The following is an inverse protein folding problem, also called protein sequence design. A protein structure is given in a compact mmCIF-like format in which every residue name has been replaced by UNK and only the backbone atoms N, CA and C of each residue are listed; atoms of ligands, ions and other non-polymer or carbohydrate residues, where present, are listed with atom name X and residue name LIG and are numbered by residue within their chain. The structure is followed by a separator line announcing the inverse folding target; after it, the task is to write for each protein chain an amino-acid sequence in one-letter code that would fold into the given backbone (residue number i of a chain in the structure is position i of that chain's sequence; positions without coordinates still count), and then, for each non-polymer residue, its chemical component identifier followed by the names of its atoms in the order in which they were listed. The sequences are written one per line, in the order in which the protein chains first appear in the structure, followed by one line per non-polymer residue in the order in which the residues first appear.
data_IF_388701396840
#
_entry.id   IF_388701396840
#
_cell.length_a   1.000
_cell.length_b   1.000
_cell.length_c   1.000
_cell.angle_alpha   90.00
_cell.angle_beta   90.00
_cell.angle_gamma   90.00
#
_symmetry.space_group_name_H-M   'P 1'
#
loop_
_entity.id
_entity.type
_entity.pdbx_description
1 polymer ?
#
# COMPACT_ATOMS: atom_id res chain seq x y z
N UNK A 1 -15.00 12.15 -0.47
CA UNK A 1 -14.91 11.08 1.05
C UNK A 1 -13.07 12.13 1.07
N UNK A 2 -13.07 12.45 2.43
CA UNK A 2 -11.20 12.20 2.86
C UNK A 2 -10.80 11.50 3.06
N UNK A 3 -9.19 11.15 3.19
CA UNK A 3 -8.76 10.01 4.02
C UNK A 3 -7.35 10.64 3.98
N UNK A 4 -6.60 9.99 4.96
CA UNK A 4 -5.29 10.11 5.31
C UNK A 4 -4.65 8.79 5.28
N UNK A 5 -3.20 9.25 4.85
CA UNK A 5 -2.22 7.79 4.07
C UNK A 5 -1.09 8.71 4.74
N UNK A 6 -0.69 7.86 6.12
CA UNK A 6 1.02 8.04 6.24
C UNK A 6 1.95 7.09 6.39
N UNK A 7 3.20 7.32 5.88
CA UNK A 7 3.94 6.59 5.38
C UNK A 7 5.39 6.84 6.08
N UNK A 8 6.15 5.85 6.82
CA UNK A 8 7.47 5.69 7.37
C UNK A 8 8.50 4.32 6.34
N UNK A 9 9.83 5.37 6.49
CA UNK A 9 11.04 3.82 6.48
C UNK A 9 10.70 3.03 6.56
N UNK A 10 10.78 2.00 5.45
CA UNK A 10 10.79 -0.15 5.50
C UNK A 10 11.90 -0.23 6.27
N UNK A 11 11.69 -0.81 7.87
CA UNK A 11 12.94 -1.69 8.05
C UNK A 11 13.86 -2.37 7.51
N UNK A 12 15.09 -2.45 7.34
CA UNK A 12 16.18 -2.48 6.18
C UNK A 12 16.18 -4.13 6.14
N UNK A 13 15.80 -5.36 7.28
CA UNK A 13 15.50 -6.60 7.63
C UNK A 13 14.16 -6.40 6.57
N UNK A 14 13.15 -5.68 6.40
CA UNK A 14 11.73 -6.05 5.90
C UNK A 14 11.92 -5.77 4.43
N UNK A 15 12.86 -4.55 3.68
CA UNK A 15 12.93 -3.76 2.69
C UNK A 15 12.56 -4.92 1.06
N UNK A 16 12.87 -6.35 1.36
CA UNK A 16 12.85 -7.40 0.70
C UNK A 16 11.66 -8.05 0.35
N UNK A 17 10.92 -8.55 -0.21
CA UNK A 17 9.91 -10.05 -0.16
C UNK A 17 10.92 -10.63 -0.69
N UNK A 18 11.10 -12.01 0.06
CA UNK A 18 11.70 -13.77 -0.46
C UNK A 18 10.04 -14.36 -0.55
N UNK A 19 10.73 -14.72 -2.40
CA UNK A 19 9.87 -15.85 -2.71
C UNK A 19 9.62 -16.96 -1.70
N UNK A 20 8.92 -18.06 -2.50
CA UNK A 20 9.19 -19.29 -1.90
C UNK A 20 10.33 -20.11 -1.56
N UNK A 21 11.07 -20.02 -2.85
CA UNK A 21 12.45 -20.34 -3.07
C UNK A 21 13.39 -19.61 -1.26
N UNK A 22 13.12 -18.99 -0.55
CA UNK A 22 13.90 -17.57 0.22
C UNK A 22 14.81 -16.61 -0.57
N UNK A 23 15.32 -16.37 -1.53
CA UNK A 23 15.72 -15.84 -2.34
C UNK A 23 14.50 -14.31 -2.47
N UNK A 24 15.46 -13.28 -2.43
CA UNK A 24 14.54 -11.76 -2.71
C UNK A 24 14.19 -11.79 -4.28
N UNK A 25 12.84 -11.44 -4.45
CA UNK A 25 12.14 -11.07 -5.83
C UNK A 25 13.13 -10.14 -6.87
N UNK A 26 13.70 -10.53 -7.53
CA UNK A 26 14.47 -8.86 -8.53
C UNK A 26 14.28 -8.75 -8.58
N UNK A 27 14.59 -7.20 -8.34
CA UNK A 27 14.04 -5.59 -8.86
C UNK A 27 12.69 -5.58 -7.99
N UNK A 28 12.17 -6.25 -7.23
CA UNK A 28 11.13 -5.79 -5.96
C UNK A 28 11.81 -5.21 -4.60
N UNK A 29 11.03 -4.11 -4.13
CA UNK A 29 11.99 -2.98 -3.36
C UNK A 29 10.80 -3.02 -2.16
N UNK A 30 10.22 -2.82 -0.86
CA UNK A 30 9.62 -2.28 -0.11
C UNK A 30 10.15 -1.52 0.58
N UNK A 31 9.87 0.09 0.04
CA UNK A 31 10.90 1.31 0.65
C UNK A 31 10.19 1.38 1.76
N UNK A 32 8.72 1.61 1.56
CA UNK A 32 7.82 2.25 3.17
C UNK A 32 6.61 1.27 3.65
N UNK A 33 6.29 1.62 4.91
CA UNK A 33 5.03 0.86 5.26
C UNK A 33 4.28 2.39 6.33
N UNK A 34 2.90 1.88 6.61
CA UNK A 34 2.24 2.69 7.64
C UNK A 34 0.79 2.40 7.29
N UNK A 35 0.03 3.39 7.24
CA UNK A 35 -1.56 3.27 7.81
C UNK A 35 -2.59 4.20 7.36
N UNK A 36 -3.88 4.01 6.79
CA UNK A 36 -4.58 4.42 6.16
C UNK A 36 -5.80 4.97 6.53
N UNK A 37 -6.31 5.58 7.11
CA UNK A 37 -7.42 6.25 7.54
C UNK A 37 -8.79 6.39 6.49
N UNK A 38 -9.33 5.64 5.93
CA UNK A 38 -10.24 5.35 4.52
C UNK A 38 -11.18 4.37 4.93
N UNK A 39 -12.43 4.85 4.77
CA UNK A 39 -13.50 3.88 4.83
C UNK A 39 -13.71 3.29 3.36
N UNK A 40 -13.10 2.37 2.82
CA UNK A 40 -12.67 1.75 1.43
C UNK A 40 -14.13 0.96 1.21
N UNK A 41 -14.63 0.53 2.06
CA UNK A 41 -16.26 -0.15 2.02
C UNK A 41 -17.11 1.30 0.99
N UNK A 42 -17.02 2.32 1.17
CA UNK A 42 -17.65 3.40 0.63
C UNK A 42 -17.65 4.00 -0.53
N UNK A 43 -16.24 2.93 -1.04
CA UNK A 43 -15.78 2.79 -2.51
C UNK A 43 -16.45 1.51 -3.21
N UNK A 44 -17.23 0.51 -2.76
CA UNK A 44 -17.15 -0.50 -2.63
C UNK A 44 -16.14 -1.72 -2.79
N UNK A 45 -14.84 -1.20 -2.46
CA UNK A 45 -13.62 -2.03 -1.93
C UNK A 45 -13.51 -3.15 -0.61
N UNK A 46 -12.73 -3.71 -0.88
CA UNK A 46 -12.76 -5.07 0.29
C UNK A 46 -11.79 -4.78 1.31
N UNK A 47 -12.38 -4.54 2.23
CA UNK A 47 -11.10 -4.61 3.83
C UNK A 47 -10.42 -5.35 4.31
N UNK A 48 -9.45 -5.95 4.17
CA UNK A 48 -8.24 -6.94 4.47
C UNK A 48 -7.57 -6.85 5.64
N UNK A 49 -8.20 -6.83 7.01
CA UNK A 49 -7.79 -6.85 7.88
C UNK A 49 -7.75 -5.24 8.23
N UNK A 50 -7.10 -5.05 9.14
CA UNK A 50 -6.63 -3.41 9.67
C UNK A 50 -5.91 -2.49 8.83
N UNK A 51 -6.46 -1.36 8.55
CA UNK A 51 -5.47 -0.32 8.28
C UNK A 51 -4.77 0.93 8.68
N UNK A 52 -5.10 0.47 9.96
CA UNK A 52 -4.03 1.60 11.15
C UNK A 52 -3.29 0.47 11.68
N UNK A 53 -3.11 -0.58 11.29
CA UNK A 53 -1.27 -1.21 11.83
C UNK A 53 -0.06 -0.54 11.77
N UNK A 54 0.26 0.24 12.28
CA UNK A 54 1.94 0.50 12.02
C UNK A 54 2.90 -0.67 12.40
N UNK A 55 2.26 -2.15 12.35
CA UNK A 55 3.33 -2.70 12.83
C UNK A 55 4.28 -2.94 11.00
N UNK A 56 5.40 -2.97 11.04
CA UNK A 56 5.89 -2.57 9.80
C UNK A 56 6.16 -4.24 9.25
N UNK A 57 5.87 -5.46 9.96
CA UNK A 57 5.91 -6.75 9.53
C UNK A 57 3.98 -7.36 8.90
N UNK A 58 3.22 -6.73 9.42
CA UNK A 58 2.28 -6.57 9.07
C UNK A 58 1.32 -5.10 8.81
N UNK A 59 1.50 -4.73 7.93
CA UNK A 59 1.32 -2.87 8.18
C UNK A 59 -0.22 -2.71 7.35
N UNK A 60 -0.95 -1.97 7.58
CA UNK A 60 -2.04 -1.40 6.82
C UNK A 60 -1.89 -0.94 5.53
N UNK A 61 -0.69 -0.17 5.27
CA UNK A 61 -0.30 0.26 3.76
C UNK A 61 1.07 -0.75 3.66
N UNK A 62 1.64 -0.88 2.51
CA UNK A 62 2.84 -1.25 2.17
C UNK A 62 2.84 -1.19 0.66
N UNK A 63 3.94 0.24 0.41
CA UNK A 63 4.65 0.43 -0.61
C UNK A 63 5.35 -0.71 -1.49
N UNK A 64 5.37 -1.25 -2.38
CA UNK A 64 6.14 -1.81 -3.40
C UNK A 64 6.51 -1.22 -4.76
N UNK A 65 7.73 -1.18 -5.01
CA UNK A 65 8.75 -0.87 -5.93
C UNK A 65 8.57 -1.94 -7.00
N UNK A 66 8.47 -2.16 -8.40
CA UNK A 66 8.69 -2.88 -9.38
C UNK A 66 9.46 -2.47 -10.57
N UNK A 67 11.19 -3.49 -10.42
CA UNK A 67 12.06 -2.44 -11.57
C UNK A 67 11.94 -3.48 -12.57
N UNK A 68 11.09 -4.99 -12.58
CA UNK A 68 10.96 -5.59 -13.35
C UNK A 68 11.07 -5.47 -15.46
N UNK A 69 10.35 -3.96 -15.33
CA UNK A 69 10.11 -3.56 -16.67
C UNK A 69 10.48 -2.51 -17.46
N UNK A 70 9.59 -1.66 -18.28
CA UNK A 70 10.71 -1.00 -19.02
C UNK A 70 11.08 0.48 -18.36
N UNK A 71 9.75 0.39 -17.47
CA UNK A 71 9.61 1.67 -16.17
C UNK A 71 9.39 0.85 -15.23
N UNK A 72 10.29 1.69 -14.10
CA UNK A 72 9.65 1.28 -12.69
C UNK A 72 8.22 1.60 -12.43
N UNK A 73 7.68 0.28 -11.78
CA UNK A 73 6.26 0.28 -10.97
C UNK A 73 6.09 1.18 -9.59
N UNK A 74 5.27 1.76 -8.74
CA UNK A 74 5.18 1.89 -7.51
C UNK A 74 3.17 1.24 -7.39
N UNK A 75 3.20 0.47 -6.67
CA UNK A 75 2.04 -0.21 -5.81
C UNK A 75 1.80 0.39 -4.50
N UNK A 76 0.59 0.90 -3.95
CA UNK A 76 0.52 0.70 -2.45
C UNK A 76 -0.62 -0.26 -2.33
N UNK A 77 0.05 -1.53 -1.48
CA UNK A 77 -1.15 -2.51 -1.35
C UNK A 77 -1.57 -2.04 0.13
N UNK A 78 -2.99 -2.24 0.40
CA UNK A 78 -3.86 -2.00 1.80
C UNK A 78 -4.27 -3.18 2.42
N UNK A 79 -4.36 -3.65 3.82
CA UNK A 79 -5.08 -4.55 4.43
C UNK A 79 -3.42 -4.69 5.43
N UNK A 80 -3.52 -4.89 6.80
CA UNK A 80 -2.65 -5.81 7.77
C UNK A 80 -2.78 -7.37 7.21
N UNK A 81 -3.79 -7.85 7.30
CA UNK A 81 -3.89 -9.03 6.70
C UNK A 81 -2.98 -9.43 5.58
N UNK A 82 -3.79 -8.70 4.55
CA UNK A 82 -2.48 -8.19 3.14
C UNK A 82 -1.69 -8.36 3.76
N UNK A 83 -0.54 -7.40 4.49
CA UNK A 83 0.33 -6.96 4.17
C UNK A 83 1.26 -8.14 5.30
N UNK A 84 0.91 -9.15 5.94
CA UNK A 84 1.44 -9.70 7.03
C UNK A 84 2.45 -10.55 5.76
N UNK A 85 3.73 -10.95 6.80
CA UNK A 85 5.10 -11.94 6.15
C UNK A 85 4.91 -13.46 6.57
N UNK A 86 4.31 -13.45 7.28
CA UNK A 86 4.23 -14.71 8.28
C UNK A 86 3.20 -15.60 7.51
N UNK A 87 2.21 -15.70 6.98
CA UNK A 87 0.81 -16.57 6.53
C UNK A 87 0.70 -16.23 4.84
N UNK A 88 0.92 -17.31 4.19
CA UNK A 88 -0.21 -17.63 2.62
C UNK A 88 -1.34 -17.01 2.81
N UNK A 89 -1.80 -16.03 2.25
CA UNK A 89 -3.51 -16.27 1.82
C UNK A 89 -4.20 -17.38 1.34
N UNK A 90 -5.43 -17.63 1.54
CA UNK A 90 -5.62 -18.34 0.57
C UNK A 90 -7.31 -17.69 0.33
N UNK A 91 -7.88 -16.77 0.79
CA UNK A 91 -9.14 -16.25 0.10
C UNK A 91 -8.47 -15.07 -1.10
N UNK A 92 -7.20 -14.49 -1.21
CA UNK A 92 -7.07 -14.02 -2.06
C UNK A 92 -7.44 -12.34 -2.60
N UNK A 93 -8.36 -12.05 -1.26
CA UNK A 93 -8.81 -10.87 -1.61
C UNK A 93 -7.66 -9.58 -1.22
N UNK A 94 -7.79 -8.62 -2.10
CA UNK A 94 -6.46 -7.12 -2.32
C UNK A 94 -7.67 -6.45 -2.37
N UNK A 95 -6.67 -5.46 -2.07
CA UNK A 95 -7.07 -3.41 -2.48
C UNK A 95 -5.61 -3.02 -2.41
N UNK A 96 -5.83 -2.71 -4.20
CA UNK A 96 -4.09 -2.24 -4.55
C UNK A 96 -4.44 -0.72 -5.11
N UNK A 97 -3.63 0.13 -5.05
CA UNK A 97 -3.39 1.31 -5.64
C UNK A 97 -2.31 1.39 -6.68
N UNK A 98 -2.15 1.69 -7.42
CA UNK A 98 -1.41 1.37 -8.97
C UNK A 98 -0.99 3.01 -9.24
N UNK A 99 0.13 3.84 -8.77
CA UNK A 99 0.63 4.84 -9.13
C UNK A 99 0.90 4.97 -10.80
N UNK A 100 0.13 5.93 -11.36
CA UNK A 100 0.53 6.30 -12.82
C UNK A 100 1.10 7.36 -13.17
N UNK A 101 0.66 8.43 -11.75
CA UNK A 101 1.42 9.89 -12.19
C UNK A 101 2.41 10.17 -11.02
N UNK A 102 3.34 10.98 -10.51
CA UNK A 102 3.85 11.47 -9.74
C UNK A 102 4.02 13.14 -9.96
N UNK A 103 3.71 13.86 -9.07
CA UNK A 103 3.63 14.96 -8.89
C UNK A 103 4.15 15.55 -8.05
N UNK A 104 4.80 17.20 -7.75
CA UNK A 104 5.70 17.73 -6.97
C UNK A 104 5.07 17.65 -5.44
N UNK A 105 3.82 17.42 -5.32
CA UNK A 105 2.58 17.78 -4.78
C UNK A 105 1.78 16.74 -4.04
N UNK A 106 2.42 15.68 -5.31
CA UNK A 106 1.08 14.32 -4.54
C UNK A 106 1.51 13.45 -5.82
N UNK A 107 0.49 12.10 -5.86
CA UNK A 107 0.43 11.33 -6.93
C UNK A 107 -1.18 11.13 -7.05
N UNK A 108 -1.16 10.05 -8.17
CA UNK A 108 -2.51 9.46 -8.71
C UNK A 108 -2.46 8.35 -9.57
N UNK A 109 -3.54 7.86 -9.78
CA UNK A 109 -3.73 6.48 -10.57
C UNK A 109 -4.82 6.12 -10.31
N UNK A 110 -4.67 4.86 -10.11
CA UNK A 110 -5.78 3.77 -10.23
C UNK A 110 -5.73 2.69 -9.06
N UNK A 111 -6.77 2.47 -8.27
CA UNK A 111 -6.96 1.65 -7.14
C UNK A 111 -7.87 0.49 -8.16
N UNK A 112 -7.91 -1.08 -7.62
CA UNK A 112 -8.98 -2.03 -7.99
C UNK A 112 -8.68 -2.84 -6.29
N UNK A 113 -9.87 -3.10 -6.39
CA UNK A 113 -10.11 -4.43 -5.11
C UNK A 113 -10.78 -5.35 -5.24
N UNK A 114 -10.86 -6.83 -4.90
CA UNK A 114 -11.38 -7.62 -5.83
C UNK A 114 -11.21 -9.10 -4.50
N UNK A 115 -12.20 -10.06 -4.86
CA UNK A 115 -12.09 -11.15 -3.86
C UNK A 115 -12.20 -12.33 -5.54
N UNK A 116 -12.30 -13.65 -4.93
CA UNK A 116 -12.18 -14.54 -6.50
C UNK A 116 -13.68 -14.01 -6.89
N UNK A 117 -13.54 -13.75 -8.46
CA UNK A 117 -14.93 -14.07 -8.96
C UNK A 117 -15.69 -12.25 -9.12
N UNK A 118 -15.11 -11.50 -8.23
CA UNK A 118 -15.20 -9.80 -8.27
C UNK A 118 -14.14 -9.04 -7.93
N UNK A 119 -14.85 -7.75 -9.29
CA UNK A 119 -13.38 -6.59 -8.94
C UNK A 119 -14.42 -5.57 -8.85
N UNK A 120 -13.82 -4.28 -8.35
CA UNK A 120 -14.52 -3.11 -8.15
C UNK A 120 -12.77 -2.09 -8.88
N UNK A 121 -13.34 -0.89 -9.30
CA UNK A 121 -11.65 -0.36 -9.48
C UNK A 121 -12.51 1.36 -9.58
N UNK A 122 -11.23 2.30 -9.47
CA UNK A 122 -11.57 3.60 -9.68
C UNK A 122 -10.16 3.99 -9.93
N UNK A 123 -10.44 5.75 -9.30
CA UNK A 123 -9.39 6.82 -9.48
C UNK A 123 -9.57 6.35 -8.68
N UNK A 124 -7.80 7.50 -7.70
CA UNK A 124 -7.90 7.85 -6.38
C UNK A 124 -6.84 9.43 -7.03
N UNK A 125 -6.63 10.65 -6.29
CA UNK A 125 -5.37 11.14 -6.25
C UNK A 125 -4.91 11.90 -5.06
N UNK A 126 -4.04 11.86 -4.43
CA UNK A 126 -3.80 12.25 -3.34
C UNK A 126 -2.37 13.16 -3.14
N UNK A 127 -2.90 14.00 -2.10
CA UNK A 127 -2.15 15.29 -1.96
C UNK A 127 -1.42 15.04 -1.16
N UNK A 128 0.32 15.93 -0.66
CA UNK A 128 0.49 15.93 0.72
C UNK A 128 0.16 17.21 1.51
N UNK A 129 -0.51 16.57 2.41
CA UNK A 129 -0.87 17.60 3.39
C UNK A 129 0.68 18.19 4.12
N UNK A 130 0.79 19.77 4.21
CA UNK A 130 1.88 19.97 4.46
C UNK A 130 1.88 19.52 6.05
N UNK A 131 3.03 19.07 6.90
CA UNK A 131 3.35 19.25 8.73
C UNK A 131 2.37 20.48 9.17
N UNK A 132 1.70 20.46 9.34
CA UNK A 132 1.08 21.11 10.89
C UNK A 132 2.31 21.54 11.27
N UNK A 133 2.50 23.30 11.21
CA UNK A 133 2.96 24.08 12.39
C UNK A 133 2.79 23.42 13.89
N UNK A 134 3.50 23.13 14.57
CA UNK A 134 3.72 22.91 15.64
C UNK A 134 2.95 24.13 16.68
N UNK A 135 1.82 24.47 17.16
CA UNK A 135 1.12 25.46 17.68
C UNK A 135 2.60 25.77 19.11
N UNK A 136 2.18 27.11 18.75
CA UNK A 136 3.84 28.06 19.52
C UNK A 136 2.61 28.09 20.99
N UNK A 137 3.28 27.48 22.20
CA UNK A 137 2.78 27.77 23.46
C UNK A 137 2.79 29.45 23.40
#
# INVERSE_FOLDING_TARGET
MRANLVLHEQPASLRYFRGSGGDPIPGTVLPLFGTADIDVEAVGAVRVGDLSSADPAAPGVLVIEGGGGRQPSILLRFGSDANRRDRVRFDGSFLVLEVRELGHNGFSGIWTSGVPGMETRGHFCAERHAPGRPARG
#
